data_IF_673478452952
#
_entry.id   IF_673478452952
#
_cell.length_a   1.000
_cell.length_b   1.000
_cell.length_c   1.000
_cell.angle_alpha   90.00
_cell.angle_beta   90.00
_cell.angle_gamma   90.00
#
_symmetry.space_group_name_H-M   'P 1'
#
loop_
_entity.id
_entity.type
_entity.pdbx_description
1 polymer ?
#
# COMPACT_ATOMS: atom_id res chain seq x y z
N UNK A 1 31.55 -14.11 0.57
CA UNK A 1 31.08 -15.16 0.49
C UNK A 1 29.26 -14.62 0.80
N UNK A 2 28.56 -14.42 -0.47
CA UNK A 2 27.27 -13.97 -0.16
C UNK A 2 26.37 -14.96 0.76
N UNK A 3 25.71 -14.71 2.28
CA UNK A 3 24.82 -15.54 2.73
C UNK A 3 23.59 -15.27 2.19
N UNK A 4 23.18 -16.19 0.89
CA UNK A 4 22.00 -16.01 0.79
C UNK A 4 20.49 -15.54 1.84
N UNK A 5 20.00 -14.59 1.54
CA UNK A 5 18.82 -14.46 2.79
C UNK A 5 18.12 -15.44 2.99
N UNK A 6 17.71 -15.88 4.34
CA UNK A 6 16.74 -16.55 4.52
C UNK A 6 15.55 -16.12 4.10
N UNK A 7 14.35 -16.96 3.58
CA UNK A 7 12.89 -16.16 4.21
C UNK A 7 12.60 -16.19 5.08
N UNK A 8 11.90 -15.05 5.24
CA UNK A 8 11.02 -14.41 6.68
C UNK A 8 10.32 -15.19 6.68
N UNK A 9 10.09 -15.10 8.29
CA UNK A 9 9.53 -15.65 8.84
C UNK A 9 8.05 -15.61 8.79
N UNK A 10 6.97 -16.12 8.65
CA UNK A 10 5.39 -15.56 8.38
C UNK A 10 5.05 -14.80 9.36
N UNK A 11 5.39 -14.80 10.27
CA UNK A 11 5.02 -13.73 11.98
C UNK A 11 4.89 -12.62 11.34
N UNK A 12 6.88 -12.40 10.87
CA UNK A 12 7.44 -11.22 10.46
C UNK A 12 6.82 -10.70 9.51
N UNK A 13 6.49 -11.56 8.40
CA UNK A 13 5.56 -10.67 7.01
C UNK A 13 4.27 -10.13 8.03
N UNK A 14 3.46 -11.39 8.65
CA UNK A 14 2.26 -10.68 8.92
C UNK A 14 2.62 -8.99 9.97
N UNK A 15 3.35 -9.28 10.74
CA UNK A 15 3.84 -7.95 11.72
C UNK A 15 4.10 -6.55 10.77
N UNK A 16 4.95 -6.72 9.55
CA UNK A 16 4.95 -5.81 9.12
C UNK A 16 4.43 -5.42 7.62
N UNK A 17 3.10 -5.98 7.45
CA UNK A 17 2.33 -5.81 6.30
C UNK A 17 2.36 -4.21 6.43
N UNK A 18 2.60 -3.43 5.14
CA UNK A 18 2.25 -2.09 5.25
C UNK A 18 3.33 -1.31 6.12
N UNK A 19 3.93 -1.95 6.74
CA UNK A 19 4.88 -0.90 7.81
C UNK A 19 5.95 0.10 6.84
N UNK A 20 5.42 0.88 6.79
CA UNK A 20 6.72 1.72 6.39
C UNK A 20 6.61 2.12 4.98
N UNK A 21 5.67 1.89 4.51
CA UNK A 21 5.70 2.00 2.79
C UNK A 21 4.64 3.10 2.56
N UNK A 22 4.21 3.85 3.51
CA UNK A 22 3.77 5.30 3.34
C UNK A 22 4.59 6.21 2.24
N UNK A 23 4.97 6.38 0.58
CA UNK A 23 5.33 7.24 0.21
C UNK A 23 5.13 8.71 -0.08
N UNK A 24 3.90 9.23 0.84
CA UNK A 24 3.37 10.74 1.17
C UNK A 24 4.49 10.85 1.82
N UNK A 25 4.31 10.72 2.90
CA UNK A 25 4.50 11.03 4.39
C UNK A 25 5.82 10.39 5.33
N UNK A 26 6.11 9.30 4.76
CA UNK A 26 6.71 8.12 5.36
C UNK A 26 6.20 7.77 6.83
N UNK A 27 4.88 7.42 6.90
CA UNK A 27 3.99 7.13 8.27
C UNK A 27 4.91 5.47 8.02
N UNK A 28 5.22 5.29 9.58
CA UNK A 28 5.13 3.76 10.06
C UNK A 28 3.88 2.88 10.09
N UNK A 29 2.69 3.46 10.13
CA UNK A 29 1.93 2.63 9.75
C UNK A 29 1.06 3.45 8.76
N UNK A 30 0.19 2.53 8.04
CA UNK A 30 0.18 2.86 6.44
C UNK A 30 -1.19 3.80 6.62
N UNK A 31 -1.53 4.80 6.27
CA UNK A 31 -2.64 6.00 6.20
C UNK A 31 -4.21 5.37 5.86
N UNK A 32 -5.08 5.44 6.39
CA UNK A 32 -6.67 5.36 5.96
C UNK A 32 -6.84 6.28 5.19
N UNK A 33 -7.34 5.66 3.90
CA UNK A 33 -7.85 6.45 3.26
C UNK A 33 -9.25 6.00 2.93
N UNK A 34 -9.59 7.30 3.45
CA UNK A 34 -11.31 6.36 3.20
C UNK A 34 -12.20 7.50 2.48
N UNK A 35 -11.49 7.81 1.38
CA UNK A 35 -12.14 8.89 0.43
C UNK A 35 -12.82 7.75 -0.36
N UNK A 36 -14.17 8.20 -1.02
CA UNK A 36 -14.26 7.41 -1.91
C UNK A 36 -14.10 7.17 -3.22
N UNK A 37 -13.94 8.58 -3.79
CA UNK A 37 -12.70 9.03 -4.78
C UNK A 37 -11.36 9.54 -5.08
N UNK A 38 -10.77 9.49 -6.03
CA UNK A 38 -9.21 9.91 -6.29
C UNK A 38 -9.35 10.61 -7.52
N UNK A 39 -9.03 11.66 -7.15
CA UNK A 39 -8.40 13.01 -9.07
C UNK A 39 -7.65 11.97 -9.88
N UNK A 40 -7.91 12.07 -11.24
CA UNK A 40 -7.37 11.50 -12.60
C UNK A 40 -5.87 12.64 -12.36
N UNK A 41 -5.04 11.80 -13.16
CA UNK A 41 -3.63 13.06 -13.27
C UNK A 41 -4.08 13.67 -14.37
N UNK A 42 -5.20 14.10 -15.40
CA UNK A 42 -5.78 14.68 -16.54
C UNK A 42 -6.76 14.32 -17.34
N UNK A 43 -7.15 14.29 -18.54
CA UNK A 43 -8.36 14.41 -18.55
C UNK A 43 -7.90 13.20 -19.65
N UNK A 44 -8.91 12.00 -19.55
CA UNK A 44 -8.93 10.57 -19.48
C UNK A 44 -7.61 9.57 -19.27
N UNK A 45 -6.89 10.35 -17.85
CA UNK A 45 -5.65 9.62 -17.46
C UNK A 45 -6.09 9.21 -15.96
N UNK A 46 -6.39 7.95 -16.13
CA UNK A 46 -6.95 7.37 -14.57
C UNK A 46 -5.36 6.87 -13.92
N UNK A 47 -5.75 7.33 -12.44
CA UNK A 47 -4.71 6.59 -11.49
C UNK A 47 -4.75 5.37 -10.98
N UNK A 48 -3.94 4.83 -10.14
CA UNK A 48 -4.09 3.06 -9.84
C UNK A 48 -5.19 3.72 -9.20
N UNK A 49 -5.60 3.85 -8.66
CA UNK A 49 -7.30 4.59 -7.60
C UNK A 49 -7.84 5.28 -8.37
N UNK A 50 -9.53 5.30 -8.46
CA UNK A 50 -9.85 6.26 -9.28
C UNK A 50 -11.66 6.12 -8.57
N UNK A 51 -11.78 4.40 -8.03
CA UNK A 51 -13.16 4.60 -7.20
C UNK A 51 -12.83 3.66 -6.35
N UNK A 52 -12.86 4.11 -4.59
CA UNK A 52 -12.75 2.99 -3.00
C UNK A 52 -13.28 1.87 -3.65
N UNK A 53 -14.81 1.68 -3.64
CA UNK A 53 -15.39 0.22 -4.48
C UNK A 53 -14.48 -0.68 -5.40
N UNK A 54 -13.74 0.09 -6.42
CA UNK A 54 -12.82 -0.89 -7.69
C UNK A 54 -11.90 -0.82 -6.42
N UNK A 55 -11.23 -0.29 -5.45
CA UNK A 55 -9.57 -0.67 -5.37
C UNK A 55 -9.37 0.43 -4.59
N UNK A 56 -9.11 0.73 -3.35
CA UNK A 56 -8.19 1.29 -1.91
C UNK A 56 -6.85 0.94 -1.75
N UNK A 57 -6.23 2.19 -1.50
CA UNK A 57 -4.49 1.84 -0.88
C UNK A 57 -4.47 1.03 0.26
N UNK A 58 -5.58 1.30 1.20
CA UNK A 58 -5.65 0.95 2.83
C UNK A 58 -5.84 -0.52 2.53
N UNK A 59 -7.24 -0.90 1.50
CA UNK A 59 -7.54 -2.41 2.00
C UNK A 59 -6.61 -3.12 0.48
N UNK A 60 -5.67 -2.79 -0.22
CA UNK A 60 -5.13 -3.18 -0.78
C UNK A 60 -4.16 -4.19 0.52
N UNK A 61 -3.65 -3.48 1.32
CA UNK A 61 -2.58 -3.53 2.37
C UNK A 61 -2.99 -4.84 3.17
N UNK A 62 -4.16 -5.44 2.81
CA UNK A 62 -4.54 -6.76 3.43
C UNK A 62 -4.78 -7.99 2.38
N UNK A 63 -5.13 -7.51 1.15
CA UNK A 63 -5.14 -8.57 0.18
C UNK A 63 -4.37 -9.42 -0.15
#
# INVERSE_FOLDING_TARGET
MSRAARPADPRTIAARSGVDTDTAHGAVMPPLYLSSNYSFAGFDQKRKYDYSRSGNPTRDVLA
#
